data_IF_930121885581
#
_entry.id   IF_930121885581
#
_cell.length_a   1.000
_cell.length_b   1.000
_cell.length_c   1.000
_cell.angle_alpha   90.00
_cell.angle_beta   90.00
_cell.angle_gamma   90.00
#
_symmetry.space_group_name_H-M   'P 1'
#
loop_
_entity.id
_entity.type
_entity.pdbx_description
1 polymer ?
#
# COMPACT_ATOMS: atom_id res chain seq x y z
N UNK A 1 0.28 -23.52 9.41
CA UNK A 1 0.14 -23.00 8.63
C UNK A 1 -1.00 -21.69 9.01
N UNK A 2 -0.58 -20.62 8.38
CA UNK A 2 -1.58 -19.21 8.91
C UNK A 2 -2.07 -18.86 7.52
N UNK A 3 -3.21 -18.80 7.14
CA UNK A 3 -3.84 -18.41 5.98
C UNK A 3 -3.62 -17.19 6.06
N UNK A 4 -3.21 -16.17 5.49
CA UNK A 4 -3.34 -14.45 5.08
C UNK A 4 -4.46 -14.66 4.27
N UNK A 5 -5.34 -12.98 4.58
CA UNK A 5 -5.92 -12.31 3.49
C UNK A 5 -5.64 -10.56 3.64
N UNK A 6 -5.47 -9.93 2.96
CA UNK A 6 -6.31 -8.73 2.94
C UNK A 6 -7.54 -8.22 2.92
N UNK A 7 -7.99 -7.16 4.07
CA UNK A 7 -8.90 -6.35 4.28
C UNK A 7 -8.28 -5.18 3.72
N UNK A 8 -8.90 -4.73 2.72
CA UNK A 8 -8.58 -3.70 1.34
C UNK A 8 -9.29 -2.76 2.04
N UNK A 9 -10.56 -2.30 3.50
CA UNK A 9 -11.16 -1.74 3.42
C UNK A 9 -10.32 -0.55 4.84
N UNK A 10 -9.60 -1.85 5.63
CA UNK A 10 -9.59 -1.36 6.73
C UNK A 10 -8.12 -0.07 7.43
N UNK A 11 -7.81 0.43 5.67
CA UNK A 11 -7.12 1.49 6.11
C UNK A 11 -6.90 2.30 4.30
N UNK A 12 -6.06 2.58 4.03
CA UNK A 12 -5.90 3.18 2.67
C UNK A 12 -4.71 2.05 2.38
N UNK A 13 -4.07 1.44 2.54
CA UNK A 13 -3.47 0.40 2.03
C UNK A 13 -4.30 -1.06 2.21
N UNK A 14 -4.82 -1.58 3.02
CA UNK A 14 -5.48 -2.95 3.62
C UNK A 14 -4.80 -2.89 4.91
N UNK A 15 -5.15 -3.85 5.32
CA UNK A 15 -3.98 -4.58 6.91
C UNK A 15 -4.43 -6.03 6.36
N UNK A 16 -3.41 -6.84 6.54
CA UNK A 16 -3.34 -8.10 6.81
C UNK A 16 -4.49 -8.83 7.74
N UNK A 17 -5.15 -10.04 7.34
CA UNK A 17 -6.03 -10.33 8.28
C UNK A 17 -5.12 -12.09 8.26
N UNK A 18 -5.78 -12.89 9.60
CA UNK A 18 -5.37 -14.44 9.50
C UNK A 18 -6.71 -14.65 9.87
N UNK A 19 -6.98 -16.28 9.14
CA UNK A 19 -7.83 -17.21 9.70
C UNK A 19 -8.64 -17.41 10.76
N UNK A 20 -7.22 -17.41 11.59
CA UNK A 20 -7.38 -17.80 12.74
C UNK A 20 -7.74 -16.48 13.72
N UNK A 21 -7.61 -15.62 13.53
CA UNK A 21 -7.37 -14.27 14.03
C UNK A 21 -8.52 -13.58 14.04
N UNK A 22 -9.12 -12.56 14.37
CA UNK A 22 -10.29 -11.72 14.61
C UNK A 22 -10.00 -10.24 14.25
N UNK A 23 -10.07 -9.84 13.11
CA UNK A 23 -9.78 -8.06 12.63
C UNK A 23 -8.69 -7.73 12.28
N UNK A 24 -8.33 -6.77 11.38
CA UNK A 24 -7.49 -6.52 10.89
C UNK A 24 -5.82 -6.20 11.59
N UNK A 25 -4.91 -6.45 11.04
CA UNK A 25 -3.70 -6.23 11.66
C UNK A 25 -3.66 -6.93 12.71
N UNK A 26 -3.89 -8.28 13.03
CA UNK A 26 -3.93 -8.95 14.68
C UNK A 26 -2.32 -9.40 15.11
N UNK A 27 -2.62 -9.24 16.08
CA UNK A 27 -0.48 -9.70 16.99
C UNK A 27 -1.53 -10.91 17.15
N UNK A 28 -0.31 -11.61 15.78
CA UNK A 28 -0.07 -13.22 15.66
C UNK A 28 1.08 -13.88 16.86
N UNK A 29 0.92 -15.39 17.77
CA UNK A 29 2.06 -15.53 18.64
C UNK A 29 2.57 -16.71 18.18
N UNK A 30 3.66 -16.57 18.14
CA UNK A 30 4.61 -18.09 17.78
C UNK A 30 5.56 -18.32 18.44
N UNK A 31 5.93 -19.89 18.64
CA UNK A 31 7.11 -20.26 19.31
C UNK A 31 8.33 -20.71 18.66
N UNK A 32 9.56 -20.29 19.78
CA UNK A 32 10.54 -21.29 20.10
C UNK A 32 11.02 -22.45 18.88
N UNK A 33 11.96 -22.25 18.38
CA UNK A 33 11.93 -23.83 17.32
C UNK A 33 11.37 -24.33 16.37
N UNK A 34 9.75 -23.43 16.27
CA UNK A 34 8.84 -23.84 15.46
C UNK A 34 8.94 -23.14 14.10
N UNK A 35 8.56 -23.73 12.88
CA UNK A 35 8.46 -23.10 11.67
C UNK A 35 6.99 -22.68 11.14
N UNK A 36 6.41 -21.91 10.65
CA UNK A 36 5.08 -21.12 10.64
C UNK A 36 5.31 -20.60 9.24
N UNK A 37 4.49 -21.41 8.25
CA UNK A 37 4.00 -21.22 7.33
C UNK A 37 2.90 -19.92 6.70
N UNK A 38 3.43 -19.11 6.03
CA UNK A 38 2.56 -17.85 6.01
C UNK A 38 1.85 -17.83 4.50
N UNK A 39 0.64 -18.42 4.15
CA UNK A 39 0.02 -18.60 2.67
C UNK A 39 -0.47 -17.22 2.24
N UNK A 40 -0.32 -16.66 1.51
CA UNK A 40 -0.59 -15.44 0.90
C UNK A 40 -1.72 -16.06 -0.77
N UNK A 41 -1.88 -16.89 -0.39
CA UNK A 41 -2.87 -17.64 -1.57
C UNK A 41 -4.08 -16.85 -1.82
N UNK A 42 -4.87 -16.46 -0.91
CA UNK A 42 -6.25 -15.35 -1.08
C UNK A 42 -6.00 -14.08 -2.15
N UNK A 43 -6.49 -14.00 -3.05
CA UNK A 43 -6.63 -13.35 -4.39
C UNK A 43 -6.59 -12.27 -3.53
N UNK A 44 -6.74 -11.42 -2.29
CA UNK A 44 -6.75 -10.18 -1.69
C UNK A 44 -4.97 -9.86 -1.42
N UNK A 45 -4.68 -10.86 -1.08
CA UNK A 45 -2.93 -10.29 -1.16
C UNK A 45 -2.31 -9.99 -2.49
N UNK A 46 -2.80 -10.34 -3.21
CA UNK A 46 -2.16 -9.19 -5.02
C UNK A 46 -1.40 -8.24 -4.24
N UNK A 47 -0.28 -7.78 -4.89
CA UNK A 47 0.73 -6.70 -4.21
C UNK A 47 1.26 -6.43 -3.16
N UNK A 48 0.85 -7.35 -2.37
CA UNK A 48 1.31 -7.18 -0.97
C UNK A 48 2.05 -8.62 -0.06
N UNK A 49 3.34 -8.79 -1.10
CA UNK A 49 4.26 -9.64 -0.10
C UNK A 49 4.83 -9.47 0.72
N UNK A 50 4.59 -10.80 1.91
CA UNK A 50 4.60 -10.36 3.77
C UNK A 50 6.40 -10.21 3.63
N UNK A 51 6.55 -9.52 4.71
CA UNK A 51 7.93 -9.36 5.23
C UNK A 51 7.89 -9.51 6.46
N UNK A 52 9.25 -10.18 7.24
CA UNK A 52 9.40 -10.06 8.36
C UNK A 52 10.51 -9.32 9.16
N UNK A 53 10.42 -8.08 9.74
CA UNK A 53 11.41 -7.30 10.50
C UNK A 53 11.40 -7.17 11.82
N UNK A 54 12.58 -6.81 12.34
CA UNK A 54 13.50 -6.71 13.99
C UNK A 54 11.72 -5.44 14.49
N UNK A 55 11.57 -4.28 13.35
CA UNK A 55 11.30 -3.26 13.55
C UNK A 55 10.02 -2.95 12.72
N UNK A 56 9.13 -2.01 12.66
CA UNK A 56 7.99 -2.12 11.90
C UNK A 56 8.39 -1.38 10.63
N UNK A 57 8.02 -1.69 9.84
CA UNK A 57 8.18 -1.21 8.27
C UNK A 57 9.38 -1.77 7.61
N UNK A 58 10.40 -2.58 8.28
CA UNK A 58 10.91 -3.14 7.45
C UNK A 58 12.05 -2.23 6.47
N UNK A 59 12.24 -3.09 5.28
CA UNK A 59 12.02 -2.46 4.03
C UNK A 59 11.90 -0.89 3.66
N UNK A 60 10.79 -0.09 4.75
CA UNK A 60 10.13 1.30 4.14
C UNK A 60 10.54 2.16 5.21
N UNK A 61 11.17 1.72 6.31
CA UNK A 61 12.43 2.48 7.29
C UNK A 61 11.30 3.15 8.09
N UNK A 62 11.61 3.62 9.46
CA UNK A 62 10.80 4.17 10.30
C UNK A 62 10.21 5.18 9.86
N UNK A 63 10.30 6.04 8.52
CA UNK A 63 10.15 7.09 8.44
C UNK A 63 9.70 6.92 6.81
N UNK A 64 9.26 8.30 6.39
CA UNK A 64 8.69 8.14 4.52
C UNK A 64 10.17 8.28 3.96
N UNK A 65 10.39 6.74 3.47
CA UNK A 65 11.53 7.50 2.80
C UNK A 65 13.00 6.97 2.98
N UNK A 66 12.49 6.35 4.64
CA UNK A 66 13.99 6.04 5.83
C UNK A 66 14.63 5.11 4.85
N UNK A 67 16.19 4.58 5.87
CA UNK A 67 16.79 3.68 5.63
C UNK A 67 15.95 2.45 5.77
N UNK A 68 16.60 1.30 5.36
CA UNK A 68 15.69 -0.01 5.12
C UNK A 68 16.15 -0.39 6.86
N UNK A 69 15.02 -1.39 8.02
CA UNK A 69 15.82 -1.69 9.39
C UNK A 69 15.57 -3.24 8.96
N UNK A 70 16.39 -3.45 9.91
CA UNK A 70 17.00 -5.03 10.38
C UNK A 70 15.43 -5.98 10.00
N UNK A 71 15.59 -6.65 8.76
CA UNK A 71 14.90 -8.32 8.58
C UNK A 71 15.05 -9.19 8.93
N UNK A 72 14.31 -10.11 9.01
CA UNK A 72 14.28 -11.53 9.16
C UNK A 72 15.13 -12.15 8.33
N UNK A 73 16.02 -12.08 7.61
CA UNK A 73 16.60 -12.65 5.79
C UNK A 73 17.97 -13.85 6.57
N UNK A 74 18.17 -14.41 7.30
CA UNK A 74 18.45 -15.33 8.01
C UNK A 74 18.60 -16.47 7.39
N UNK A 75 19.22 -17.26 6.44
CA UNK A 75 19.39 -18.76 5.70
C UNK A 75 18.60 -19.67 7.16
N UNK A 76 17.81 -20.18 7.07
CA UNK A 76 17.19 -21.62 7.35
C UNK A 76 16.14 -20.76 8.34
N UNK A 77 16.60 -19.70 8.72
CA UNK A 77 15.26 -18.44 9.55
C UNK A 77 14.22 -18.29 8.22
N UNK A 78 13.64 -17.75 6.85
CA UNK A 78 13.05 -17.56 6.05
C UNK A 78 13.07 -18.16 5.18
N UNK A 79 11.87 -18.49 4.18
CA UNK A 79 12.28 -19.10 3.44
C UNK A 79 10.89 -19.07 2.19
N UNK A 80 11.27 -17.99 0.94
CA UNK A 80 9.83 -17.49 0.51
C UNK A 80 9.72 -18.77 -0.58
N UNK A 81 8.63 -19.22 -1.37
CA UNK A 81 8.02 -20.36 -2.19
C UNK A 81 7.13 -20.06 -2.97
N UNK A 82 7.07 -20.56 -4.05
CA UNK A 82 6.13 -20.19 -5.64
C UNK A 82 6.10 -21.81 -5.60
N UNK A 83 4.37 -21.93 -5.86
CA UNK A 83 3.94 -23.51 -6.38
C UNK A 83 4.35 -24.34 -5.18
N UNK A 84 4.87 -24.39 -4.05
CA UNK A 84 5.73 -25.22 -2.68
C UNK A 84 7.17 -25.23 -3.28
N UNK A 85 7.43 -24.67 -4.27
CA UNK A 85 9.25 -25.06 -4.52
C UNK A 85 9.64 -23.84 -4.17
N UNK A 86 11.34 -23.88 -3.36
CA UNK A 86 11.74 -22.60 -3.29
C UNK A 86 12.14 -21.60 -4.94
N UNK A 87 12.30 -20.36 -4.22
CA UNK A 87 12.57 -19.78 -5.69
C UNK A 87 14.25 -19.43 -5.91
N UNK A 88 14.13 -19.34 -7.08
CA UNK A 88 15.69 -20.07 -7.67
C UNK A 88 16.07 -18.93 -8.96
N UNK A 89 15.96 -17.61 -8.76
CA UNK A 89 16.44 -16.93 -9.15
C UNK A 89 18.21 -16.48 -9.60
N UNK A 90 18.75 -15.61 -10.53
CA UNK A 90 19.84 -15.26 -10.54
C UNK A 90 20.16 -14.51 -8.57
N UNK A 91 19.10 -13.80 -8.13
CA UNK A 91 19.49 -13.02 -7.24
C UNK A 91 18.35 -13.70 -5.93
N UNK A 92 18.30 -14.63 -5.94
CA UNK A 92 17.35 -15.01 -4.98
C UNK A 92 17.67 -15.66 -3.60
N UNK A 93 19.51 -14.40 -3.21
CA UNK A 93 19.71 -14.50 -1.85
C UNK A 93 19.67 -15.59 -0.90
N UNK A 94 19.66 -15.80 0.46
CA UNK A 94 19.35 -16.98 1.36
C UNK A 94 17.84 -17.20 1.62
N UNK A 95 16.76 -15.97 1.63
CA UNK A 95 15.43 -16.20 1.61
C UNK A 95 14.79 -16.88 0.02
N UNK A 96 15.25 -16.14 -0.76
CA UNK A 96 14.53 -15.96 -2.02
C UNK A 96 13.07 -15.26 -2.44
N UNK A 97 13.46 -13.88 -1.77
CA UNK A 97 12.52 -12.69 -1.62
C UNK A 97 12.72 -12.10 -2.69
N UNK A 98 13.78 -11.88 -3.76
CA UNK A 98 14.07 -11.00 -4.64
C UNK A 98 13.26 -11.53 -5.70
N UNK A 99 13.17 -12.94 -5.87
CA UNK A 99 12.94 -13.72 -6.59
C UNK A 99 10.79 -14.04 -6.98
N UNK A 100 10.37 -13.79 -5.14
CA UNK A 100 9.11 -14.16 -4.63
C UNK A 100 8.45 -12.63 -5.20
N UNK A 101 8.99 -11.70 -4.40
CA UNK A 101 8.77 -9.94 -4.28
C UNK A 101 8.16 -9.33 -5.67
N UNK A 102 9.03 -9.82 -6.94
CA UNK A 102 8.95 -9.21 -8.16
C UNK A 102 7.45 -9.71 -9.09
N UNK A 103 6.84 -11.03 -7.97
CA UNK A 103 6.00 -11.79 -8.65
C UNK A 103 4.52 -11.08 -8.31
N UNK A 104 4.33 -10.01 -7.28
CA UNK A 104 3.19 -9.21 -7.18
C UNK A 104 2.92 -8.17 -7.85
N UNK A 105 4.06 -7.76 -8.88
CA UNK A 105 4.01 -7.11 -9.94
C UNK A 105 3.43 -7.48 -11.10
N UNK A 106 2.81 -8.61 -11.43
CA UNK A 106 2.29 -8.87 -12.24
C UNK A 106 0.64 -8.66 -12.54
N UNK A 107 0.37 -8.62 -13.67
CA UNK A 107 -1.27 -8.93 -13.23
C UNK A 107 -2.32 -9.61 -12.35
N UNK A 108 -2.54 -8.94 -11.92
CA UNK A 108 -3.79 -10.27 -10.50
C UNK A 108 -3.98 -11.12 -11.35
N UNK A 109 -4.84 -11.28 -12.53
CA UNK A 109 -5.46 -12.46 -12.93
C UNK A 109 -4.08 -13.61 -13.55
N UNK A 110 -3.02 -13.01 -13.89
CA UNK A 110 -1.55 -14.17 -13.72
C UNK A 110 -1.53 -14.36 -12.60
N UNK A 111 -1.49 -13.40 -11.75
CA UNK A 111 -0.56 -13.33 -10.53
C UNK A 111 -1.46 -15.00 -9.58
N UNK A 112 -2.97 -14.75 -9.48
CA UNK A 112 -3.88 -15.88 -9.29
C UNK A 112 -3.57 -17.12 -8.96
N UNK A 113 -2.82 -17.38 -11.02
CA UNK A 113 -2.63 -18.89 -11.70
C UNK A 113 -1.04 -19.46 -10.66
N UNK A 114 -0.81 -18.83 -9.37
CA UNK A 114 0.25 -19.52 -8.69
C UNK A 114 -0.05 -19.29 -7.11
N UNK A 115 0.21 -20.49 -6.48
CA UNK A 115 0.33 -20.19 -4.57
C UNK A 115 1.93 -19.07 -4.28
N UNK A 116 1.56 -18.98 -3.01
CA UNK A 116 3.05 -17.82 -2.93
C UNK A 116 2.41 -17.86 -1.06
N UNK A 117 3.93 -18.80 -0.88
CA UNK A 117 4.34 -18.72 1.05
C UNK A 117 5.60 -18.25 1.42
N UNK A 118 5.49 -17.75 2.26
CA UNK A 118 6.44 -17.35 3.33
C UNK A 118 6.69 -18.69 4.53
N UNK A 119 8.02 -19.10 4.97
CA UNK A 119 8.10 -20.20 5.88
C UNK A 119 9.15 -19.69 6.84
N UNK A 120 9.00 -19.31 7.61
CA UNK A 120 9.16 -18.50 8.99
C UNK A 120 9.70 -18.98 10.26
N UNK A 121 10.75 -19.59 10.22
CA UNK A 121 11.48 -20.85 11.52
C UNK A 121 11.78 -19.64 12.12
N UNK A 122 11.31 -19.94 13.86
CA UNK A 122 11.67 -18.87 14.66
C UNK A 122 12.71 -19.82 15.69
N UNK A 123 13.91 -19.44 15.16
CA UNK A 123 15.35 -19.78 16.01
C UNK A 123 15.47 -19.28 17.36
N UNK A 124 16.55 -19.50 17.85
CA UNK A 124 16.76 -18.57 19.42
C UNK A 124 17.50 -17.66 18.94
N UNK A 125 18.15 -17.36 17.73
CA UNK A 125 18.72 -16.47 16.98
C UNK A 125 17.91 -14.61 16.95
N UNK A 126 16.69 -16.00 16.32
CA UNK A 126 16.05 -14.77 15.94
C UNK A 126 15.20 -14.18 17.35
N UNK A 127 14.90 -15.22 18.13
CA UNK A 127 14.38 -14.52 19.26
C UNK A 127 15.40 -13.68 20.26
N UNK A 128 16.59 -13.75 20.21
CA UNK A 128 17.79 -13.19 20.52
C UNK A 128 17.53 -11.55 20.37
N UNK A 129 17.66 -11.47 19.05
CA UNK A 129 17.64 -10.69 17.85
C UNK A 129 16.21 -9.75 18.08
N UNK A 130 14.96 -9.97 18.31
CA UNK A 130 13.60 -9.35 18.61
C UNK A 130 13.48 -8.27 19.65
N UNK A 131 12.74 -7.69 19.44
CA UNK A 131 12.72 -6.53 20.88
C UNK A 131 11.91 -6.55 21.59
N UNK A 132 12.43 -6.96 23.08
CA UNK A 132 11.11 -7.20 23.55
C UNK A 132 10.43 -8.64 23.63
N UNK A 133 10.70 -9.71 22.57
CA UNK A 133 10.54 -10.97 22.57
C UNK A 133 9.45 -10.54 21.39
N UNK A 134 9.07 -9.46 20.74
CA UNK A 134 8.46 -8.62 19.27
C UNK A 134 9.12 -8.56 18.08
N UNK A 135 8.59 -9.56 17.21
CA UNK A 135 8.97 -9.06 15.86
C UNK A 135 7.74 -8.37 15.03
N UNK A 136 8.36 -7.86 13.44
CA UNK A 136 7.01 -7.42 12.98
C UNK A 136 6.64 -8.27 11.39
N UNK A 137 5.18 -8.51 10.99
CA UNK A 137 5.27 -8.70 9.69
C UNK A 137 4.73 -7.48 9.33
N UNK A 138 4.85 -7.37 7.94
CA UNK A 138 4.80 -6.27 7.11
C UNK A 138 4.76 -6.66 5.73
N UNK A 139 3.88 -5.63 4.73
CA UNK A 139 3.80 -5.31 3.43
C UNK A 139 5.32 -5.32 2.75
N UNK A 140 6.42 -5.52 1.84
CA UNK A 140 7.70 -5.17 1.30
C UNK A 140 7.28 -4.51 0.11
N UNK A 141 6.13 -3.96 -0.12
CA UNK A 141 5.90 -3.05 -1.24
C UNK A 141 4.80 -1.40 -0.38
N UNK A 142 4.26 -2.07 0.33
CA UNK A 142 3.61 -0.59 0.89
C UNK A 142 3.93 -0.81 2.26
N UNK A 143 3.86 0.47 2.60
CA UNK A 143 4.45 0.91 3.90
C UNK A 143 3.14 1.34 4.90
N UNK A 144 3.74 1.27 6.17
CA UNK A 144 2.63 1.51 7.74
C UNK A 144 1.27 0.08 7.53
N UNK A 145 1.59 -1.10 7.12
CA UNK A 145 1.18 -2.36 7.32
C UNK A 145 1.38 -3.42 8.29
N UNK A 146 2.38 -2.87 9.03
CA UNK A 146 2.87 -3.73 10.18
C UNK A 146 2.13 -4.07 10.97
N UNK A 147 2.03 -5.11 11.62
CA UNK A 147 1.35 -6.00 12.67
C UNK A 147 2.26 -6.91 13.64
N UNK A 148 2.44 -6.96 14.72
CA UNK A 148 2.99 -7.80 15.62
C UNK A 148 3.40 -9.82 15.62
N UNK A 149 4.17 -9.96 15.66
CA UNK A 149 4.59 -11.28 16.09
C UNK A 149 4.53 -11.24 17.38
N UNK A 150 4.71 -11.69 18.60
CA UNK A 150 4.85 -12.12 19.96
C UNK A 150 5.30 -13.63 19.62
N UNK A 151 6.83 -13.40 20.13
CA UNK A 151 7.82 -14.92 20.26
C UNK A 151 6.96 -15.45 21.91
N UNK A 152 7.07 -16.44 21.86
CA UNK A 152 6.44 -17.46 22.63
C UNK A 152 7.74 -18.37 23.23
N UNK A 153 8.15 -18.69 24.41
CA UNK A 153 8.21 -20.06 24.95
C UNK A 153 7.80 -21.01 24.73
N UNK A 154 8.28 -22.59 25.04
CA UNK A 154 7.45 -23.71 24.55
C UNK A 154 6.84 -24.24 25.45
N UNK A 155 6.69 -23.17 26.73
CA UNK A 155 6.08 -23.73 28.14
C UNK A 155 4.66 -22.72 27.96
N UNK A 156 4.47 -21.78 26.95
CA UNK A 156 3.72 -21.07 26.44
C UNK A 156 3.42 -19.73 27.70
N UNK A 157 4.47 -19.14 27.60
CA UNK A 157 5.29 -18.01 28.34
C UNK A 157 5.66 -17.08 27.03
N UNK A 158 5.11 -15.81 27.25
CA UNK A 158 6.17 -14.81 26.23
C UNK A 158 7.69 -14.97 26.57
N UNK A 159 8.40 -15.23 25.47
CA UNK A 159 9.84 -14.63 25.45
C UNK A 159 9.68 -12.87 25.47
N UNK A 160 10.85 -12.70 26.13
CA UNK A 160 10.99 -11.65 26.59
C UNK A 160 12.82 -11.31 26.36
N UNK A 161 13.27 -10.28 26.31
CA UNK A 161 14.99 -9.93 26.09
C UNK A 161 15.24 -8.51 27.08
N UNK A 162 16.28 -8.22 27.26
CA UNK A 162 16.86 -6.90 27.71
C UNK A 162 16.59 -5.94 26.97
N UNK A 163 16.11 -5.74 25.45
CA UNK A 163 15.50 -4.40 24.52
C UNK A 163 14.29 -4.11 25.33
N UNK A 164 13.74 -3.02 24.69
CA UNK A 164 12.36 -2.54 24.76
C UNK A 164 11.87 -2.73 23.49
N UNK A 165 10.44 -3.06 23.40
CA UNK A 165 9.77 -3.61 22.78
C UNK A 165 9.50 -2.14 21.80
N UNK A 166 9.57 -2.38 20.03
CA UNK A 166 9.28 -0.68 19.41
C UNK A 166 7.87 -0.53 19.21
N UNK A 167 8.33 0.82 18.93
CA UNK A 167 6.23 1.36 19.22
C UNK A 167 6.12 1.04 17.95
N UNK A 168 4.58 0.24 17.38
CA UNK A 168 3.83 0.08 16.26
C UNK A 168 2.43 1.84 16.47
N UNK A 169 2.66 1.96 15.10
CA UNK A 169 1.66 2.83 15.12
C UNK A 169 -0.03 1.96 15.68
N UNK A 170 -0.58 3.38 15.70
CA UNK A 170 -2.67 1.93 15.93
C UNK A 170 -2.53 2.12 14.44
N UNK A 171 -3.25 1.17 14.57
CA UNK A 171 -4.13 0.81 13.06
C UNK A 171 -5.30 1.80 12.90
N UNK A 172 -5.71 2.23 11.57
CA UNK A 172 -6.71 3.02 11.26
C UNK A 172 -8.24 2.86 11.89
N UNK A 173 -8.83 3.73 12.57
CA UNK A 173 -10.15 3.52 12.88
C UNK A 173 -10.56 4.35 11.98
N UNK A 174 -11.66 3.34 11.12
CA UNK A 174 -12.86 4.48 10.25
C UNK A 174 -13.78 5.03 11.28
N UNK A 175 -13.99 5.90 10.84
CA UNK A 175 -15.52 6.31 11.00
C UNK A 175 -16.67 6.09 10.36
N UNK A 176 -18.25 6.49 10.92
CA UNK A 176 -19.23 5.62 10.26
C UNK A 176 -19.34 5.63 9.10
N UNK A 177 -18.86 7.13 8.71
CA UNK A 177 -19.21 7.43 7.13
C UNK A 177 -17.88 6.43 6.58
N UNK A 178 -16.92 6.33 6.82
CA UNK A 178 -15.84 5.93 5.85
C UNK A 178 -16.35 4.75 6.05
N UNK A 179 -16.52 3.56 6.99
CA UNK A 179 -17.06 2.27 6.97
C UNK A 179 -18.38 1.93 6.02
N UNK A 180 -19.24 3.20 5.75
CA UNK A 180 -21.12 2.75 5.22
C UNK A 180 -20.32 2.46 4.10
N UNK A 181 -19.05 4.13 3.54
CA UNK A 181 -18.18 4.34 1.89
C UNK A 181 -17.59 3.16 1.67
N UNK A 182 -17.25 2.55 2.74
CA UNK A 182 -15.77 2.03 2.53
C UNK A 182 -14.17 2.44 1.93
N UNK A 183 -14.36 4.10 2.53
CA UNK A 183 -12.94 5.14 2.18
C UNK A 183 -12.10 4.70 3.68
N UNK A 184 -11.39 5.55 3.15
CA UNK A 184 -10.77 6.10 4.41
C UNK A 184 -10.33 7.94 4.56
N UNK A 185 -10.72 8.20 5.38
CA UNK A 185 -10.32 9.59 5.39
C UNK A 185 -11.13 10.66 5.38
N UNK A 186 -12.40 10.12 4.57
CA UNK A 186 -13.30 10.85 3.67
C UNK A 186 -14.45 11.67 4.78
N UNK A 187 -14.49 11.36 6.27
CA UNK A 187 -15.60 11.13 7.12
C UNK A 187 -15.82 12.81 6.80
N UNK A 188 -14.41 13.49 7.32
CA UNK A 188 -14.59 15.18 7.70
C UNK A 188 -14.65 15.51 6.19
N UNK A 189 -14.77 15.23 5.26
CA UNK A 189 -14.89 16.24 3.47
C UNK A 189 -16.40 15.96 3.35
N UNK A 190 -17.12 15.09 3.51
CA UNK A 190 -18.45 14.71 3.51
C UNK A 190 -19.52 16.05 3.49
N UNK A 191 -19.27 16.99 4.29
CA UNK A 191 -20.13 18.45 4.25
C UNK A 191 -19.30 19.17 3.99
N UNK A 192 -17.66 18.98 4.10
CA UNK A 192 -17.13 20.46 4.05
C UNK A 192 -17.26 21.42 2.84
N UNK A 193 -17.82 21.15 1.62
CA UNK A 193 -17.43 21.58 0.43
C UNK A 193 -19.34 21.95 0.11
N UNK A 194 -19.24 23.19 -0.36
CA UNK A 194 -20.28 24.14 -0.49
C UNK A 194 -20.94 23.84 -2.48
N UNK A 195 -20.15 23.01 -3.04
CA UNK A 195 -20.03 22.75 -4.31
C UNK A 195 -20.78 21.35 -4.56
N UNK A 196 -21.61 20.53 -5.74
CA UNK A 196 -21.63 19.01 -6.09
C UNK A 196 -20.32 18.95 -7.09
N UNK A 197 -19.83 17.91 -7.16
CA UNK A 197 -19.09 17.63 -7.87
C UNK A 197 -19.99 16.42 -9.08
N UNK A 198 -21.01 16.38 -8.63
CA UNK A 198 -21.96 15.28 -9.39
C UNK A 198 -23.14 16.10 -10.14
N UNK A 199 -23.42 15.64 -11.10
CA UNK A 199 -24.55 16.23 -11.97
C UNK A 199 -25.74 14.87 -12.42
N UNK A 200 -26.46 15.10 -13.00
CA UNK A 200 -27.51 13.94 -13.07
C UNK A 200 -28.06 13.20 -12.13
N UNK A 201 -28.40 11.90 -12.44
CA UNK A 201 -28.90 11.22 -11.31
C UNK A 201 -28.06 10.56 -10.16
N UNK A 202 -27.10 11.07 -10.37
CA UNK A 202 -25.95 10.51 -9.25
C UNK A 202 -25.34 11.35 -8.13
N UNK A 203 -26.33 11.78 -7.59
CA UNK A 203 -26.83 12.82 -6.64
C UNK A 203 -27.10 12.36 -5.37
N UNK A 204 -26.36 12.91 -4.06
CA UNK A 204 -26.84 12.51 -2.88
C UNK A 204 -28.08 12.33 -2.68
N UNK A 205 -28.85 13.07 -3.42
CA UNK A 205 -30.40 13.07 -3.38
C UNK A 205 -31.03 11.70 -3.92
N UNK A 206 -30.07 11.60 -4.98
CA UNK A 206 -31.08 9.96 -5.92
C UNK A 206 -30.09 8.86 -5.75
N UNK A 207 -28.99 8.98 -5.30
CA UNK A 207 -28.40 7.70 -4.61
C UNK A 207 -27.84 7.99 -3.50
N UNK A 208 -28.13 8.17 -2.16
CA UNK A 208 -28.50 8.59 -0.75
C UNK A 208 -27.21 7.76 -0.45
N UNK A 209 -26.63 6.87 -0.67
CA UNK A 209 -25.29 6.39 -0.41
C UNK A 209 -23.80 6.35 -1.10
N UNK A 210 -24.01 6.17 -2.50
CA UNK A 210 -23.07 6.15 -3.51
C UNK A 210 -22.83 8.05 -3.50
N UNK A 211 -23.70 8.50 -4.34
CA UNK A 211 -23.57 9.96 -4.37
C UNK A 211 -22.96 10.78 -3.15
N UNK A 212 -23.52 10.58 -1.97
CA UNK A 212 -23.15 10.93 -0.15
C UNK A 212 -21.29 10.44 -0.67
N UNK A 213 -21.02 9.31 -0.93
CA UNK A 213 -19.50 9.08 -0.49
C UNK A 213 -18.82 9.86 -1.59
N UNK A 214 -19.35 9.47 -2.85
CA UNK A 214 -18.22 10.18 -3.87
C UNK A 214 -18.12 11.62 -3.44
N UNK A 215 -19.22 12.21 -3.16
CA UNK A 215 -19.04 13.57 -3.14
C UNK A 215 -18.25 13.92 -1.75
N UNK A 216 -18.36 13.36 -1.19
CA UNK A 216 -16.92 13.74 0.06
C UNK A 216 -15.70 13.03 -0.34
N UNK A 217 -15.72 12.14 -1.28
CA UNK A 217 -14.32 11.78 -1.96
C UNK A 217 -13.47 12.50 -2.42
N UNK A 218 -14.44 13.21 -3.75
CA UNK A 218 -14.24 14.91 -4.64
C UNK A 218 -13.86 15.89 -3.63
N UNK A 219 -14.97 16.34 -2.86
CA UNK A 219 -14.45 17.10 -1.80
C UNK A 219 -12.97 17.10 -1.41
N UNK A 220 -12.95 15.33 -0.33
CA UNK A 220 -10.85 15.32 -0.08
C UNK A 220 -9.86 15.77 -1.03
N UNK A 221 -10.30 15.02 -2.56
CA UNK A 221 -9.16 15.58 -3.21
C UNK A 221 -9.31 17.43 -3.83
N UNK A 222 -9.98 17.93 -3.80
CA UNK A 222 -10.76 19.25 -4.34
C UNK A 222 -9.48 19.80 -2.94
N UNK A 223 -9.86 19.53 -1.73
CA UNK A 223 -9.04 20.61 -0.82
C UNK A 223 -7.89 19.97 -0.60
N UNK A 224 -7.64 18.73 -0.74
CA UNK A 224 -6.08 18.43 -0.76
C UNK A 224 -4.68 18.98 -2.15
N UNK A 225 -5.76 18.83 -2.83
CA UNK A 225 -5.29 19.45 -4.27
C UNK A 225 -4.71 20.90 -3.96
N UNK A 226 -5.34 21.50 -3.28
CA UNK A 226 -5.24 23.08 -2.94
C UNK A 226 -3.96 23.31 -1.87
N UNK A 227 -4.81 22.58 -0.79
CA UNK A 227 -4.05 22.50 0.62
C UNK A 227 -2.43 22.57 0.69
N UNK A 228 -1.83 21.29 -0.02
CA UNK A 228 -0.47 20.82 0.02
C UNK A 228 0.17 21.75 -1.04
N UNK A 229 -0.04 22.43 -2.04
CA UNK A 229 0.65 24.08 -2.50
C UNK A 229 1.41 24.84 -2.41
N UNK A 230 1.75 24.84 -1.08
CA UNK A 230 2.58 26.03 -0.31
C UNK A 230 2.79 27.01 -1.26
N UNK A 231 2.52 28.41 -0.93
CA UNK A 231 2.76 29.25 -2.05
C UNK A 231 4.52 29.31 -2.23
N UNK A 232 5.59 29.03 -1.59
CA UNK A 232 7.06 29.00 -1.50
C UNK A 232 7.29 27.92 -2.01
N UNK A 233 6.49 26.79 -3.10
CA UNK A 233 7.21 25.31 -3.42
C UNK A 233 7.77 25.83 -4.80
N UNK A 234 8.74 26.49 -5.37
CA UNK A 234 9.11 26.44 -6.81
C UNK A 234 9.32 25.48 -7.71
N UNK A 235 9.53 23.96 -7.30
CA UNK A 235 9.75 23.09 -7.91
C UNK A 235 8.47 22.51 -8.12
N UNK A 236 8.12 22.36 -9.82
CA UNK A 236 7.41 21.58 -10.48
C UNK A 236 7.29 19.83 -10.02
N UNK A 237 8.43 19.36 -9.60
CA UNK A 237 8.51 17.91 -9.25
C UNK A 237 7.56 17.88 -7.96
N UNK A 238 7.94 18.95 -6.84
CA UNK A 238 7.23 18.76 -5.81
C UNK A 238 5.82 18.91 -5.71
N UNK A 239 5.35 19.83 -6.18
CA UNK A 239 4.06 20.33 -6.51
C UNK A 239 3.52 19.38 -7.37
N UNK A 240 3.95 18.66 -8.16
CA UNK A 240 3.33 17.02 -8.29
C UNK A 240 3.34 16.35 -7.51
N UNK A 241 3.89 15.76 -6.68
CA UNK A 241 4.25 14.69 -5.37
C UNK A 241 2.67 15.24 -4.69
N UNK A 242 3.10 16.45 -4.02
CA UNK A 242 1.61 17.20 -3.42
C UNK A 242 0.80 16.92 -4.39
N UNK A 243 0.10 17.21 -4.69
CA UNK A 243 -1.19 17.22 -5.57
C UNK A 243 -1.55 15.47 -6.03
N UNK A 244 -0.05 15.24 -6.43
CA UNK A 244 -0.73 13.78 -6.96
C UNK A 244 -0.81 12.59 -5.87
N UNK A 245 -0.52 12.36 -4.35
CA UNK A 245 -1.06 12.11 -3.79
C UNK A 245 -2.44 11.96 -2.93
N UNK A 246 -3.31 13.58 -3.12
CA UNK A 246 -4.79 13.46 -2.70
C UNK A 246 -5.58 13.22 -4.00
N UNK A 247 -5.09 13.02 -4.96
CA UNK A 247 -5.72 12.51 -6.07
C UNK A 247 -5.80 11.26 -6.74
N UNK A 248 -4.42 10.51 -6.38
CA UNK A 248 -4.27 8.99 -6.08
C UNK A 248 -5.16 8.44 -5.14
N UNK A 249 -5.44 9.09 -4.02
CA UNK A 249 -5.80 8.57 -3.06
C UNK A 249 -7.65 9.18 -3.13
N UNK A 250 -7.86 10.06 -4.03
CA UNK A 250 -9.21 10.08 -4.59
C UNK A 250 -9.87 9.08 -5.84
N UNK A 251 -8.95 8.68 -6.26
CA UNK A 251 -8.98 7.09 -7.63
C UNK A 251 -9.51 6.12 -6.81
N UNK A 252 -8.40 5.70 -5.31
CA UNK A 252 -8.29 4.95 -4.18
C UNK A 252 -9.85 4.30 -3.87
N UNK A 253 -10.15 6.00 -3.08
CA UNK A 253 -11.49 5.40 -2.67
C UNK A 253 -12.75 5.31 -3.14
N UNK A 254 -12.62 5.70 -4.52
CA UNK A 254 -14.03 5.64 -5.83
C UNK A 254 -13.70 4.08 -5.93
N UNK A 255 -12.32 3.63 -6.25
CA UNK A 255 -12.22 2.27 -6.39
C UNK A 255 -13.30 1.41 -5.07
N UNK A 256 -12.70 2.16 -4.30
CA UNK A 256 -13.28 0.76 -2.92
C UNK A 256 -14.58 1.01 -2.69
N UNK A 257 -15.02 2.48 -3.14
CA UNK A 257 -16.33 2.74 -2.93
C UNK A 257 -17.21 2.21 -3.87
N UNK A 258 -16.98 1.62 -4.71
CA UNK A 258 -17.60 0.95 -6.28
C UNK A 258 -17.50 -0.93 -5.74
N UNK A 259 -16.32 -0.88 -5.28
CA UNK A 259 -16.36 -2.21 -4.56
C UNK A 259 -17.02 -2.40 -3.41
N UNK A 260 -17.46 -1.71 -3.02
CA UNK A 260 -18.15 -1.77 -1.36
C UNK A 260 -19.70 -1.88 -1.48
N UNK A 261 -19.84 -1.38 -2.86
CA UNK A 261 -21.61 -0.49 -2.82
C UNK A 261 -22.44 -1.28 -4.07
N UNK A 262 -21.39 -1.65 -5.05
CA UNK A 262 -22.08 -2.44 -5.75
C UNK A 262 -21.16 -3.48 -6.37
N UNK A 263 -21.23 -4.59 -5.68
CA UNK A 263 -20.05 -5.65 -6.43
C UNK A 263 -20.57 -6.45 -7.08
N UNK A 264 -21.76 -6.41 -7.23
CA UNK A 264 -22.64 -7.20 -8.44
C UNK A 264 -22.34 -6.33 -9.96
N UNK A 265 -22.52 -5.29 -9.98
CA UNK A 265 -22.14 -4.80 -11.34
C UNK A 265 -21.00 -4.24 -11.48
N UNK A 266 -19.66 -4.78 -10.74
CA UNK A 266 -18.18 -4.94 -10.48
C UNK A 266 -18.30 -6.39 -11.56
N UNK A 267 -19.03 -7.37 -10.55
CA UNK A 267 -18.65 -8.59 -11.21
C UNK A 267 -19.46 -8.93 -12.43
N UNK A 268 -20.12 -8.29 -12.86
CA UNK A 268 -21.12 -8.38 -14.09
C UNK A 268 -20.43 -7.43 -15.14
N UNK A 269 -19.21 -6.98 -15.06
CA UNK A 269 -18.67 -6.26 -15.67
C UNK A 269 -16.99 -7.06 -15.85
N UNK A 270 -17.02 -7.14 -17.87
CA UNK A 270 -15.72 -8.20 -17.42
C UNK A 270 -14.53 -7.05 -17.35
N UNK A 271 -14.01 -7.68 -16.80
CA UNK A 271 -12.30 -7.13 -16.19
C UNK A 271 -12.26 -6.09 -15.03
N UNK A 272 -13.70 -5.46 -14.73
CA UNK A 272 -13.60 -4.40 -14.02
C UNK A 272 -13.34 -4.69 -12.59
N UNK A 273 -13.26 -5.92 -11.83
CA UNK A 273 -12.53 -6.15 -10.56
C UNK A 273 -11.06 -5.99 -10.45
N UNK A 274 -10.68 -6.38 -11.58
CA UNK A 274 -8.80 -6.24 -11.36
C UNK A 274 -8.37 -5.14 -11.93
N UNK A 275 -9.15 -4.01 -12.44
CA UNK A 275 -8.96 -2.72 -12.84
C UNK A 275 -9.16 -2.03 -11.54
N UNK A 276 -10.03 -2.29 -10.52
CA UNK A 276 -10.59 -1.66 -9.14
C UNK A 276 -9.32 -1.73 -8.33
N UNK A 277 -8.89 -3.35 -8.56
CA UNK A 277 -7.80 -3.86 -7.46
C UNK A 277 -6.41 -3.14 -7.67
N UNK A 278 -6.34 -3.02 -9.02
CA UNK A 278 -5.37 -2.27 -9.93
C UNK A 278 -5.07 -0.82 -9.07
N UNK A 279 -5.83 -0.19 -9.38
CA UNK A 279 -6.31 1.26 -8.89
C UNK A 279 -5.91 1.50 -7.50
N UNK A 280 -6.80 0.43 -6.46
CA UNK A 280 -6.25 0.31 -5.02
C UNK A 280 -5.10 0.24 -4.89
N UNK A 281 -4.18 -0.98 -5.07
CA UNK A 281 -3.09 -1.32 -5.04
C UNK A 281 -1.51 -0.91 -5.66
N UNK A 282 -1.76 -0.24 -6.82
CA UNK A 282 -0.84 0.35 -7.67
C UNK A 282 -0.99 2.09 -7.25
N UNK A 283 -1.64 2.68 -7.44
CA UNK A 283 -1.70 4.23 -6.98
C UNK A 283 -1.19 4.28 -5.65
N UNK A 284 -1.94 3.27 -4.86
CA UNK A 284 -0.97 3.16 -3.07
C UNK A 284 0.23 3.28 -3.22
N UNK A 285 1.03 2.07 -3.61
CA UNK A 285 2.46 2.29 -4.37
C UNK A 285 2.95 3.67 -4.72
N UNK A 286 1.99 4.31 -5.35
CA UNK A 286 3.26 5.18 -6.40
C UNK A 286 2.36 6.40 -4.98
N UNK A 287 1.80 6.73 -4.57
CA UNK A 287 1.91 7.52 -3.21
C UNK A 287 2.72 7.15 -2.10
N UNK A 288 3.15 5.62 -1.85
CA UNK A 288 4.22 5.37 -1.13
C UNK A 288 5.31 6.16 -1.45
N UNK A 289 5.60 5.84 -2.90
CA UNK A 289 6.67 6.74 -3.77
C UNK A 289 6.78 8.11 -3.63
N UNK A 290 6.08 8.51 -3.55
CA UNK A 290 5.53 10.15 -3.23
C UNK A 290 6.18 11.15 -2.12
N UNK A 291 5.36 10.45 -0.96
CA UNK A 291 5.91 10.53 0.64
C UNK A 291 7.20 10.29 0.40
N UNK A 292 7.74 9.24 -0.26
CA UNK A 292 9.15 9.41 0.44
C UNK A 292 10.15 10.03 -0.46
N UNK A 293 9.31 10.27 -1.63
CA UNK A 293 10.41 11.31 -2.39
C UNK A 293 10.28 13.06 -1.48
N UNK A 294 8.79 13.41 -0.73
CA UNK A 294 8.52 13.99 0.07
C UNK A 294 8.93 14.70 0.98
N UNK A 295 9.10 13.13 1.66
CA UNK A 295 10.17 13.41 3.32
C UNK A 295 11.38 13.97 2.63
N UNK A 296 11.97 13.06 2.02
CA UNK A 296 13.50 13.37 1.72
C UNK A 296 14.29 14.41 1.13
N UNK A 297 13.02 14.96 0.51
CA UNK A 297 13.43 16.51 -0.06
C UNK A 297 12.89 17.89 0.39
N UNK A 298 12.11 17.47 1.32
CA UNK A 298 11.16 18.64 1.86
C UNK A 298 11.19 18.19 3.52
N UNK A 299 11.04 17.51 3.89
CA UNK A 299 11.03 17.38 5.42
C UNK A 299 9.63 17.09 5.97
N UNK A 300 8.93 16.81 4.49
CA UNK A 300 6.90 17.09 4.97
C UNK A 300 6.61 15.70 4.01
N UNK A 301 6.44 14.51 4.59
CA UNK A 301 5.71 13.44 3.62
C UNK A 301 4.47 13.57 2.81
N UNK A 302 3.76 15.26 3.13
CA UNK A 302 2.83 15.50 2.18
C UNK A 302 1.20 15.30 3.34
N UNK A 303 1.64 15.51 4.47
CA UNK A 303 0.64 14.87 5.55
C UNK A 303 -0.63 16.00 5.72
N UNK A 304 -1.94 15.95 5.78
CA UNK A 304 -2.89 17.27 5.73
C UNK A 304 -2.46 17.57 6.85
N UNK A 305 -2.33 19.24 7.13
CA UNK A 305 -2.70 20.20 8.29
C UNK A 305 -3.32 21.16 7.32
N UNK A 306 -4.03 21.81 8.47
CA UNK A 306 -4.96 23.07 8.15
C UNK A 306 -4.54 24.07 7.62
N UNK A 307 -5.64 24.26 6.19
CA UNK A 307 -5.36 25.04 5.13
C UNK A 307 -4.80 26.94 5.85
N UNK A 308 -4.08 27.62 5.33
CA UNK A 308 -4.00 29.38 4.82
C UNK A 308 -4.69 30.00 3.92
N UNK A 309 -4.95 30.94 3.61
CA UNK A 309 -5.89 31.39 2.69
C UNK A 309 -4.85 32.22 1.18
N UNK A 310 -5.89 32.49 0.06
CA UNK A 310 -4.82 32.28 -0.85
C UNK A 310 -4.54 33.62 -1.41
N UNK A 311 -3.45 33.34 -2.45
CA UNK A 311 -3.20 34.67 -3.33
C UNK A 311 -3.26 34.21 -4.83
N UNK A 312 -2.10 35.28 -5.51
CA UNK A 312 -2.59 35.22 -7.29
C UNK A 312 -1.61 34.78 -7.92
N UNK A 313 -1.92 34.59 -9.37
CA UNK A 313 -1.26 33.36 -10.32
C UNK A 313 0.17 33.63 -10.91
N UNK A 314 0.91 32.90 -11.31
CA UNK A 314 2.30 33.37 -12.17
C UNK A 314 2.12 32.86 -13.49
N UNK A 315 3.10 33.28 -14.12
CA UNK A 315 3.38 32.79 -15.67
C UNK A 315 3.95 31.83 -15.71
N UNK A 316 3.60 31.37 -17.19
CA UNK A 316 3.17 29.98 -18.05
C UNK A 316 4.90 29.34 -18.33
N UNK A 317 5.34 28.35 -18.40
CA UNK A 317 6.26 27.69 -18.19
C UNK A 317 7.20 27.18 -19.59
N UNK A 318 8.78 26.85 -19.54
CA UNK A 318 9.29 26.61 -20.59
C UNK A 318 9.50 25.48 -21.28
N UNK A 319 9.61 25.15 -22.20
CA UNK A 319 9.88 24.05 -23.14
C UNK A 319 10.77 22.80 -22.16
N UNK A 320 10.19 22.01 -22.56
CA UNK A 320 10.61 20.19 -22.44
C UNK A 320 11.52 19.61 -23.65
N UNK A 321 12.27 18.85 -23.20
CA UNK A 321 13.23 18.44 -24.31
C UNK A 321 12.94 17.20 -24.99
N UNK A 322 13.11 16.66 -26.34
CA UNK A 322 12.43 15.25 -27.02
C UNK A 322 13.25 14.15 -26.51
N UNK A 323 12.54 13.07 -25.63
CA UNK A 323 12.92 11.92 -25.40
C UNK A 323 13.53 11.44 -26.70
N UNK A 324 15.06 10.95 -27.03
CA UNK A 324 15.40 10.46 -27.83
C UNK A 324 15.35 8.25 -28.02
N UNK A 325 14.94 7.74 -28.64
CA UNK A 325 14.64 6.62 -28.99
C UNK A 325 15.68 5.84 -28.31
N UNK A 326 15.32 3.99 -27.59
CA UNK A 326 16.40 3.41 -26.86
C UNK A 326 16.95 2.21 -27.93
N UNK A 327 16.42 2.05 -29.14
CA UNK A 327 17.03 1.39 -29.86
C UNK A 327 17.13 1.99 -31.38
N UNK A 328 18.24 0.77 -32.10
CA UNK A 328 18.84 1.46 -33.50
C UNK A 328 17.65 0.54 -34.49
N UNK A 329 16.95 0.64 -35.70
CA UNK A 329 15.83 0.21 -36.54
C UNK A 329 16.84 -0.87 -37.15
N UNK A 330 16.38 -2.00 -37.71
CA UNK A 330 17.38 -2.66 -38.80
C UNK A 330 16.24 -3.39 -39.40
N UNK A 331 16.80 -3.96 -40.56
CA UNK A 331 16.06 -4.72 -41.60
C UNK A 331 14.72 -5.67 -41.27
N UNK A 332 15.12 -6.22 -40.05
CA UNK A 332 14.48 -7.44 -38.95
C UNK A 332 14.22 -6.69 -37.90
N UNK A 333 14.32 -5.04 -37.06
CA UNK A 333 14.01 -5.21 -35.94
C UNK A 333 13.29 -3.23 -36.28
N UNK A 334 11.83 -3.48 -36.06
CA UNK A 334 11.32 -2.01 -35.56
C UNK A 334 11.31 -1.62 -34.50
N UNK A 335 11.31 -0.31 -34.33
CA UNK A 335 11.83 0.40 -33.24
C UNK A 335 10.21 1.25 -33.06
N UNK A 336 9.98 0.74 -31.62
CA UNK A 336 8.38 1.27 -31.30
C UNK A 336 8.78 2.17 -30.13
N UNK A 337 7.67 3.20 -29.96
CA UNK A 337 7.82 4.32 -28.93
C UNK A 337 6.00 5.09 -28.92
N UNK A 338 5.82 4.98 -28.08
CA UNK A 338 4.55 6.17 -27.33
C UNK A 338 5.11 7.47 -27.33
N UNK A 339 4.37 8.15 -28.33
CA UNK A 339 4.37 9.46 -28.16
C UNK A 339 2.87 10.07 -27.22
N UNK A 340 3.10 10.17 -26.13
CA UNK A 340 2.60 10.46 -24.80
C UNK A 340 1.86 12.25 -24.67
N UNK A 341 2.54 12.18 -25.09
CA UNK A 341 1.67 13.93 -25.78
C UNK A 341 0.98 13.93 -27.34
N UNK A 342 0.89 13.27 -27.87
CA UNK A 342 0.13 12.94 -29.09
C UNK A 342 -1.61 12.71 -28.34
N UNK A 343 -2.65 13.58 -28.88
CA UNK A 343 -3.46 13.26 -27.83
C UNK A 343 -4.35 12.26 -28.47
N UNK A 344 -5.31 12.38 -27.65
CA UNK A 344 -6.76 11.11 -27.89
C UNK A 344 -7.36 11.45 -29.18
#
# INVERSE_FOLDING_TARGET
MLCMSLDVFASETGYYNFATYTGSSPDIAVTIGQTYTFDQSDPTNWYHPVGFAYEPDGAHGSTWGGDELDEVEGKGELLYKINGAATTCDDAGDTGLDCYEPEFFYPRDVWIGATYTAELTITQAVADRSHGGVIYYFCHIHSKMSGKIQIMKDDGYKYTNAKPEKSLYSPVVRGPIDRACGTTGVADYAEACSGSFLCGNLTAQSEPRFGQCLQGVDCAMNAGMFGESTPDHHAPLVTFMEQMIPHHLNAVNMAKLLLKTDLDSVAATDGLEDILWDIVNVQNYQVHQFRNYLEANTGNAGVALPYPPPLPPPSPPSTSPAVAAACTPSSTMLCMSLDVFASE
#
